data_IF_778075644006
#
_entry.id   IF_778075644006
#
_cell.length_a   1.000
_cell.length_b   1.000
_cell.length_c   1.000
_cell.angle_alpha   90.00
_cell.angle_beta   90.00
_cell.angle_gamma   90.00
#
_symmetry.space_group_name_H-M   'P 1'
#
loop_
_entity.id
_entity.type
_entity.pdbx_description
1 polymer ?
#
# COMPACT_ATOMS: atom_id res chain seq x y z
N UNK A 1 -8.61 20.49 -9.81
CA UNK A 1 -7.82 19.31 -8.53
C UNK A 1 -7.74 18.09 -9.88
N UNK A 2 -6.49 17.24 -10.17
CA UNK A 2 -6.70 16.70 -11.28
C UNK A 2 -5.68 15.62 -10.65
N UNK A 3 -5.81 14.83 -9.51
CA UNK A 3 -5.24 13.37 -9.18
C UNK A 3 -6.38 12.22 -9.41
N UNK A 4 -6.21 11.54 -9.95
CA UNK A 4 -6.99 10.59 -10.14
C UNK A 4 -6.28 8.96 -10.12
N UNK A 5 -6.34 8.20 -9.35
CA UNK A 5 -5.81 7.05 -9.17
C UNK A 5 -7.36 5.86 -8.44
N UNK A 6 -6.47 5.01 -8.88
CA UNK A 6 -7.80 3.77 -8.76
C UNK A 6 -6.74 2.88 -7.78
N UNK A 7 -7.07 2.27 -7.02
CA UNK A 7 -7.03 0.59 -6.12
C UNK A 7 -7.87 -0.09 -6.24
N UNK A 8 -7.55 -1.67 -6.96
CA UNK A 8 -8.12 -2.84 -7.13
C UNK A 8 -7.50 -3.96 -6.60
N UNK A 9 -8.46 -4.31 -5.30
CA UNK A 9 -7.59 -5.25 -4.52
C UNK A 9 -8.31 -6.98 -4.57
N UNK A 10 -7.44 -7.49 -5.28
CA UNK A 10 -8.22 -9.17 -5.80
C UNK A 10 -9.36 -8.67 -6.82
N UNK A 11 -10.28 -10.11 -6.45
CA UNK A 11 -11.30 -9.47 -7.25
C UNK A 11 -12.60 -8.58 -6.71
N UNK A 12 -12.04 -7.42 -5.79
CA UNK A 12 -12.77 -6.37 -5.49
C UNK A 12 -13.39 -5.51 -6.67
N UNK A 13 -14.45 -4.70 -6.58
CA UNK A 13 -14.24 -3.39 -7.17
C UNK A 13 -13.55 -1.96 -6.96
N UNK A 14 -13.36 -1.37 -8.31
CA UNK A 14 -12.39 -0.65 -7.97
C UNK A 14 -12.69 0.69 -7.14
N UNK A 15 -11.62 0.84 -6.19
CA UNK A 15 -11.89 2.13 -5.35
C UNK A 15 -11.16 3.41 -5.66
N UNK A 16 -11.75 4.37 -5.37
CA UNK A 16 -11.08 5.83 -5.66
C UNK A 16 -10.30 5.81 -4.39
N UNK A 17 -9.04 6.50 -4.76
CA UNK A 17 -7.42 6.48 -4.11
C UNK A 17 -7.66 8.46 -3.72
N UNK A 18 -7.95 8.82 -2.83
CA UNK A 18 -7.98 9.97 -1.84
C UNK A 18 -6.08 10.28 -2.32
N UNK A 19 -5.26 9.67 -1.52
CA UNK A 19 -4.13 9.14 -1.46
C UNK A 19 -2.96 8.70 -1.28
N UNK A 20 -2.33 8.19 -1.30
CA UNK A 20 -1.56 6.92 -1.52
C UNK A 20 0.29 7.36 -0.92
N UNK A 21 0.90 6.36 -0.46
CA UNK A 21 2.52 6.49 -0.45
C UNK A 21 3.42 5.67 -0.46
N UNK A 22 4.55 5.30 -0.71
CA UNK A 22 5.44 4.11 -1.15
C UNK A 22 6.71 4.62 -0.18
N UNK A 23 7.29 3.59 0.74
CA UNK A 23 8.97 4.06 1.23
C UNK A 23 9.51 2.72 0.79
N UNK A 24 10.86 3.22 0.02
CA UNK A 24 12.10 2.04 0.23
C UNK A 24 13.10 2.60 1.15
N UNK A 25 13.73 1.90 1.98
CA UNK A 25 14.47 2.35 2.87
C UNK A 25 16.16 1.62 2.34
N UNK A 26 17.08 1.80 2.42
CA UNK A 26 18.29 0.85 2.09
C UNK A 26 19.33 1.91 3.53
N UNK A 27 20.11 1.17 3.88
CA UNK A 27 21.17 1.13 5.33
C UNK A 27 22.49 1.88 4.00
N UNK A 28 23.13 2.95 4.84
CA UNK A 28 24.11 3.55 4.23
C UNK A 28 25.14 3.85 5.87
N UNK A 29 26.35 3.74 5.25
CA UNK A 29 27.60 3.28 5.89
C UNK A 29 27.84 4.85 6.29
N UNK A 30 28.58 5.27 7.48
CA UNK A 30 29.23 7.03 7.64
C UNK A 30 29.79 7.96 6.70
N UNK A 31 29.91 6.71 5.43
CA UNK A 31 30.63 7.87 4.34
C UNK A 31 29.58 8.52 3.53
N UNK A 32 28.05 7.92 3.57
CA UNK A 32 26.87 7.95 2.85
C UNK A 32 26.90 6.90 1.51
N UNK A 33 27.81 5.38 1.69
CA UNK A 33 28.22 4.47 0.64
C UNK A 33 26.50 3.75 1.18
N UNK A 34 26.26 2.79 0.17
CA UNK A 34 25.33 1.84 0.03
C UNK A 34 25.62 1.02 0.93
N UNK A 35 25.16 0.12 1.90
CA UNK A 35 25.66 -0.88 2.86
C UNK A 35 25.00 -1.98 2.77
N UNK A 36 23.36 -1.83 2.29
CA UNK A 36 22.60 -3.23 2.52
C UNK A 36 22.17 -2.68 1.38
N UNK A 37 21.20 -4.42 0.91
CA UNK A 37 20.13 -4.24 -0.05
C UNK A 37 18.73 -3.17 0.40
N UNK A 38 17.90 -2.76 -0.62
CA UNK A 38 16.50 -2.55 -0.47
C UNK A 38 15.38 -3.36 0.42
N UNK A 39 14.66 -2.21 1.18
CA UNK A 39 14.28 -3.08 2.08
C UNK A 39 13.07 -2.47 2.07
N UNK A 40 11.97 -2.67 2.57
CA UNK A 40 10.55 -1.97 2.89
C UNK A 40 9.38 -2.09 1.60
N UNK A 41 8.99 -1.03 1.02
CA UNK A 41 8.03 -0.99 0.09
C UNK A 41 6.74 -1.19 0.43
N UNK A 42 6.32 -1.19 2.00
CA UNK A 42 5.17 -0.88 2.54
C UNK A 42 4.22 0.26 1.66
N UNK A 43 3.09 -0.11 1.15
CA UNK A 43 2.46 0.72 0.67
C UNK A 43 1.41 0.89 1.80
N UNK A 44 0.83 2.44 1.48
CA UNK A 44 -0.02 2.94 2.17
C UNK A 44 -1.10 3.85 1.23
N UNK A 45 -2.71 3.09 1.26
CA UNK A 45 -3.40 3.63 0.57
C UNK A 45 -4.70 4.32 0.76
N UNK A 46 -4.99 5.77 0.98
CA UNK A 46 -6.31 6.24 1.81
C UNK A 46 -7.12 6.09 0.60
N UNK A 47 -8.32 5.42 0.65
CA UNK A 47 -9.41 4.94 0.14
C UNK A 47 -10.88 5.97 0.30
N UNK A 48 -11.34 6.02 -0.76
CA UNK A 48 -13.26 6.42 -0.43
C UNK A 48 -13.80 5.42 0.21
N UNK A 49 -14.30 5.67 1.44
CA UNK A 49 -14.98 4.55 2.00
C UNK A 49 -16.63 4.53 1.45
N UNK A 50 -16.38 2.83 0.75
CA UNK A 50 -18.08 2.17 0.01
C UNK A 50 -18.62 1.28 0.89
N UNK A 51 -19.83 0.86 0.52
CA UNK A 51 -19.97 0.09 1.07
C UNK A 51 -19.42 -1.39 1.13
N UNK A 52 -18.30 -2.02 0.46
CA UNK A 52 -18.01 -3.14 -0.21
C UNK A 52 -16.81 -3.38 1.01
N UNK A 53 -17.37 -4.50 1.70
CA UNK A 53 -16.68 -4.85 3.43
C UNK A 53 -15.43 -6.00 2.49
N UNK A 54 -14.96 -5.96 1.52
CA UNK A 54 -14.48 -7.08 1.06
C UNK A 54 -12.67 -6.92 1.48
N UNK A 55 -12.13 -5.80 1.76
CA UNK A 55 -11.10 -5.37 2.57
C UNK A 55 -10.97 -5.78 3.58
N UNK A 56 -11.96 -5.14 4.49
CA UNK A 56 -12.06 -5.28 5.82
C UNK A 56 -12.26 -7.04 6.15
N UNK A 57 -13.12 -7.87 5.15
CA UNK A 57 -13.27 -9.54 4.95
C UNK A 57 -11.63 -9.94 5.12
N UNK A 58 -11.30 -9.62 4.31
CA UNK A 58 -9.84 -10.05 3.92
C UNK A 58 -8.42 -9.66 4.98
N UNK A 59 -8.85 -8.38 5.63
CA UNK A 59 -7.81 -8.43 6.52
C UNK A 59 -8.48 -9.17 8.33
N UNK A 60 -9.44 -9.17 8.33
CA UNK A 60 -9.56 -10.68 9.31
C UNK A 60 -9.40 -11.63 8.84
N UNK A 61 -9.60 -12.05 8.05
CA UNK A 61 -9.19 -13.54 7.20
C UNK A 61 -8.40 -13.84 6.97
N UNK A 62 -7.03 -13.21 7.24
CA UNK A 62 -5.32 -13.06 6.76
C UNK A 62 -4.98 -14.70 6.77
N UNK A 63 -5.10 -16.00 8.03
CA UNK A 63 -5.03 -17.00 8.14
C UNK A 63 -6.12 -18.02 8.12
N UNK A 64 -6.95 -18.02 7.58
CA UNK A 64 -8.07 -18.89 7.46
C UNK A 64 -7.37 -19.88 6.85
N UNK A 65 -7.15 -21.07 6.66
CA UNK A 65 -6.95 -22.14 5.91
C UNK A 65 -7.89 -21.95 4.80
#
# INVERSE_FOLDING_TARGET
MAFKASFKFSDSREFDVLTWRVKFNRDVDPKGRPASDIYGGTIYVEIESTPDTIVLDKMFKQYQP
#
